data_IF_182163467417
#
_entry.id   IF_182163467417
#
_cell.length_a   1.000
_cell.length_b   1.000
_cell.length_c   1.000
_cell.angle_alpha   90.00
_cell.angle_beta   90.00
_cell.angle_gamma   90.00
#
_symmetry.space_group_name_H-M   'P 1'
#
loop_
_entity.id
_entity.type
_entity.pdbx_description
1 polymer ?
#
# COMPACT_ATOMS: atom_id res chain seq x y z
N UNK A 1 -8.37 -31.96 8.28
CA UNK A 1 -8.07 -30.63 8.30
C UNK A 1 -8.08 -29.33 7.36
N UNK A 2 -8.49 -28.81 7.23
CA UNK A 2 -8.77 -27.69 5.85
C UNK A 2 -7.02 -27.33 6.57
N UNK A 3 -6.07 -26.95 5.41
CA UNK A 3 -5.03 -26.12 4.87
C UNK A 3 -5.00 -25.13 5.54
N UNK A 4 -4.15 -24.55 6.32
CA UNK A 4 -3.82 -23.17 7.04
C UNK A 4 -3.98 -22.17 6.18
N UNK A 5 -4.48 -21.38 5.79
CA UNK A 5 -4.41 -20.51 4.64
C UNK A 5 -2.90 -19.79 5.79
N UNK A 6 -2.24 -18.95 4.92
CA UNK A 6 -0.96 -18.44 5.88
C UNK A 6 -1.36 -17.12 6.08
N UNK A 7 -0.45 -16.56 7.26
CA UNK A 7 -1.54 -14.96 7.46
C UNK A 7 -1.18 -14.40 6.47
N UNK A 8 -1.45 -12.98 6.58
CA UNK A 8 -1.14 -11.71 5.74
C UNK A 8 0.30 -11.26 6.01
N UNK A 9 0.61 -11.20 7.14
CA UNK A 9 2.43 -11.34 7.33
C UNK A 9 3.38 -12.33 6.88
N UNK A 10 2.94 -13.59 6.59
CA UNK A 10 3.82 -14.92 6.57
C UNK A 10 3.60 -15.00 5.01
N UNK A 11 3.57 -14.40 3.93
CA UNK A 11 3.82 -14.46 2.44
C UNK A 11 5.10 -14.14 1.57
N UNK A 12 5.73 -15.00 0.97
CA UNK A 12 6.17 -14.40 -0.42
C UNK A 12 5.88 -13.15 -1.53
N UNK A 13 7.27 -12.44 -1.60
CA UNK A 13 6.37 -11.11 -2.52
C UNK A 13 7.47 -10.21 -2.34
N UNK A 14 6.89 -8.70 -2.85
CA UNK A 14 7.25 -7.44 -2.22
C UNK A 14 6.14 -6.70 -2.03
N UNK A 15 6.61 -6.20 -0.99
CA UNK A 15 5.75 -4.77 -0.75
C UNK A 15 6.77 -3.57 -0.83
N UNK A 16 6.39 -2.23 -1.52
CA UNK A 16 6.62 -1.38 -1.33
C UNK A 16 6.46 -0.25 -0.20
N UNK A 17 7.16 -0.18 0.50
CA UNK A 17 7.49 1.03 2.09
C UNK A 17 8.39 2.00 1.46
N UNK A 18 8.40 3.16 1.97
CA UNK A 18 8.78 4.38 2.23
C UNK A 18 10.23 4.37 0.74
N UNK A 19 9.97 4.32 -0.40
CA UNK A 19 10.48 4.45 -1.57
C UNK A 19 11.14 3.72 -1.86
N UNK A 20 10.94 2.11 -1.44
CA UNK A 20 11.77 1.04 -1.28
C UNK A 20 10.79 -0.36 -1.94
N UNK A 21 10.96 -1.37 -2.25
CA UNK A 21 10.49 -3.04 -2.52
C UNK A 21 11.39 -3.32 -1.54
N UNK A 22 10.39 -3.98 -0.50
CA UNK A 22 11.10 -4.73 0.58
C UNK A 22 10.79 -6.17 0.34
N UNK A 23 10.95 -7.47 0.83
CA UNK A 23 10.53 -8.55 1.30
C UNK A 23 8.98 -8.46 2.08
N UNK A 24 7.92 -9.02 1.58
CA UNK A 24 6.92 -9.11 2.17
C UNK A 24 6.67 -8.87 3.91
N UNK A 25 7.45 -10.20 4.17
CA UNK A 25 8.10 -10.18 5.57
C UNK A 25 8.52 -9.35 6.47
N UNK A 26 9.44 -8.55 5.69
CA UNK A 26 9.72 -7.54 6.13
C UNK A 26 9.25 -6.02 6.16
N UNK A 27 7.88 -5.75 5.81
CA UNK A 27 7.11 -4.69 5.99
C UNK A 27 6.34 -4.43 6.99
N UNK A 28 7.88 -4.19 8.09
CA UNK A 28 7.12 -4.21 9.61
C UNK A 28 7.25 -2.60 10.04
N UNK A 29 6.30 -2.12 11.00
CA UNK A 29 6.52 -1.45 11.95
C UNK A 29 6.79 -1.61 13.42
N UNK A 30 7.06 -0.68 14.38
CA UNK A 30 6.86 -0.44 15.38
C UNK A 30 5.60 -0.54 15.88
N UNK A 31 5.55 -1.32 17.16
CA UNK A 31 4.71 -1.36 17.91
C UNK A 31 3.60 -0.02 18.69
N UNK A 32 4.70 0.83 18.26
CA UNK A 32 4.74 2.52 18.93
C UNK A 32 4.24 3.22 17.98
N UNK A 33 4.11 2.60 16.76
CA UNK A 33 3.43 3.70 15.62
C UNK A 33 2.42 4.73 15.75
N UNK A 34 1.75 5.90 15.79
CA UNK A 34 1.18 6.89 16.39
C UNK A 34 -0.43 6.33 15.62
N UNK A 35 0.13 6.07 14.24
CA UNK A 35 -1.68 5.30 13.42
C UNK A 35 -2.37 4.31 14.34
N UNK A 36 -1.54 3.48 14.98
CA UNK A 36 -1.54 2.07 15.61
C UNK A 36 -2.81 2.40 16.88
N UNK A 37 -2.08 3.49 17.56
CA UNK A 37 -2.93 3.88 19.03
C UNK A 37 -3.60 5.34 17.91
N UNK A 38 -3.85 6.18 17.29
CA UNK A 38 -4.82 7.02 17.72
C UNK A 38 -5.88 7.25 16.07
N UNK A 39 -5.47 5.93 14.95
CA UNK A 39 -6.60 6.24 13.81
C UNK A 39 -5.86 7.02 12.76
N UNK A 40 -5.15 8.14 13.08
CA UNK A 40 -4.92 9.14 11.99
C UNK A 40 -3.79 8.78 11.25
N UNK A 41 -4.69 7.90 9.83
CA UNK A 41 -3.71 7.66 8.71
C UNK A 41 -5.17 7.67 7.50
N UNK A 42 -4.57 7.25 6.13
CA UNK A 42 -5.64 7.45 5.38
C UNK A 42 -4.74 6.11 4.11
N UNK A 43 -6.09 5.03 3.79
CA UNK A 43 -5.87 4.21 3.08
C UNK A 43 -6.62 4.38 1.62
N UNK A 44 -5.84 3.65 0.44
CA UNK A 44 -7.23 3.55 -0.68
C UNK A 44 -7.11 1.73 -1.25
N UNK A 45 -8.77 1.40 -1.58
CA UNK A 45 -8.73 0.38 -2.32
C UNK A 45 -8.70 0.05 -3.34
N UNK A 46 -7.70 -0.45 -4.12
CA UNK A 46 -7.44 -0.29 -5.79
C UNK A 46 -7.57 -1.84 -6.32
N UNK A 47 -7.98 -2.28 -7.55
CA UNK A 47 -8.11 -3.37 -7.98
C UNK A 47 -7.11 -3.32 -9.22
N UNK A 48 -6.67 -4.67 -10.05
CA UNK A 48 -5.85 -4.76 -10.81
C UNK A 48 -6.30 -6.29 -11.66
N UNK A 49 -6.88 -5.91 -13.14
CA UNK A 49 -7.42 -7.31 -13.62
C UNK A 49 -6.99 -7.81 -14.90
N UNK A 50 -6.80 -8.93 -15.03
CA UNK A 50 -6.55 -9.57 -16.31
C UNK A 50 -7.11 -8.95 -17.39
N UNK A 51 -6.70 -8.24 -18.44
CA UNK A 51 -7.45 -8.00 -19.71
C UNK A 51 -6.60 -8.57 -20.81
N UNK A 52 -7.21 -8.24 -21.65
CA UNK A 52 -6.77 -9.09 -23.13
C UNK A 52 -5.59 -8.50 -23.92
N UNK A 53 -5.10 -7.63 -22.95
CA UNK A 53 -3.42 -6.80 -23.00
C UNK A 53 -2.89 -6.90 -22.04
N UNK A 54 -2.88 -7.85 -21.41
CA UNK A 54 -2.41 -7.69 -19.70
C UNK A 54 -3.23 -7.28 -18.61
N UNK A 55 -2.01 -7.18 -17.70
CA UNK A 55 -2.90 -6.83 -16.12
C UNK A 55 -2.84 -5.36 -16.57
N UNK A 56 -3.92 -4.58 -15.90
CA UNK A 56 -4.31 -3.36 -15.55
C UNK A 56 -5.17 -2.91 -14.42
N UNK A 57 -4.56 -1.64 -13.79
CA UNK A 57 -5.04 -1.13 -12.79
C UNK A 57 -6.22 -0.25 -13.16
N UNK A 58 -7.42 -0.38 -12.43
CA UNK A 58 -8.81 0.62 -12.96
C UNK A 58 -8.56 1.74 -12.05
N UNK A 59 -8.44 2.57 -13.01
CA UNK A 59 -8.48 3.77 -12.28
C UNK A 59 -7.45 4.79 -11.23
N UNK A 60 -6.42 3.94 -11.58
CA UNK A 60 -5.00 3.99 -10.69
C UNK A 60 -4.98 5.43 -10.67
N UNK A 61 -5.47 6.58 -11.48
CA UNK A 61 -4.94 8.35 -11.03
C UNK A 61 -5.81 8.48 -10.15
N UNK A 62 -6.97 8.20 -10.67
CA UNK A 62 -8.09 8.75 -9.42
C UNK A 62 -8.31 8.13 -8.09
N UNK A 63 -7.72 6.99 -7.78
CA UNK A 63 -7.51 6.78 -6.34
C UNK A 63 -6.19 7.17 -6.10
N UNK A 64 -5.24 7.08 -6.51
CA UNK A 64 -3.86 7.99 -6.09
C UNK A 64 -4.41 9.42 -5.52
N UNK A 65 -5.60 10.53 -6.86
CA UNK A 65 -5.59 11.47 -5.95
C UNK A 65 -6.63 11.64 -4.78
N UNK A 66 -7.36 10.42 -4.90
CA UNK A 66 -7.72 10.53 -3.48
C UNK A 66 -7.36 10.32 -2.26
N UNK A 67 -6.48 9.10 -2.66
CA UNK A 67 -5.38 8.79 -1.41
C UNK A 67 -4.19 10.15 -0.47
N UNK A 68 -4.45 10.86 -2.07
CA UNK A 68 -3.29 12.46 -1.36
C UNK A 68 -4.41 13.19 -0.64
N UNK A 69 -5.49 13.58 -1.19
CA UNK A 69 -6.83 14.75 -0.81
C UNK A 69 -7.10 13.85 0.40
N UNK A 70 -6.68 12.79 0.85
CA UNK A 70 -7.65 11.96 2.36
C UNK A 70 -6.18 12.30 3.13
N UNK A 71 -4.99 12.64 2.86
CA UNK A 71 -3.80 12.85 3.40
C UNK A 71 -3.90 14.05 3.91
N UNK A 72 -4.10 15.48 2.64
CA UNK A 72 -4.51 16.67 2.89
C UNK A 72 -5.38 17.13 4.01
N UNK A 73 -6.56 16.18 3.79
CA UNK A 73 -7.21 16.21 4.78
C UNK A 73 -7.25 16.30 6.07
N UNK A 74 -6.03 15.13 6.56
CA UNK A 74 -5.66 14.70 7.83
C UNK A 74 -4.31 15.70 8.33
N UNK A 75 -4.19 16.81 7.63
CA UNK A 75 -2.91 17.34 7.24
C UNK A 75 -1.52 16.71 7.21
N UNK A 76 -1.40 15.38 6.66
CA UNK A 76 -0.16 14.43 6.78
C UNK A 76 0.04 14.90 5.16
N UNK A 77 1.67 15.35 5.25
CA UNK A 77 2.23 15.08 3.82
C UNK A 77 2.89 14.21 3.24
N UNK A 78 2.44 13.18 1.90
CA UNK A 78 2.79 12.15 1.74
C UNK A 78 4.12 12.75 1.21
N UNK A 79 5.69 12.14 1.59
CA UNK A 79 6.28 12.19 1.19
C UNK A 79 7.24 12.01 -0.29
N UNK A 80 6.34 11.83 -1.29
CA UNK A 80 5.68 11.36 -2.97
C UNK A 80 5.60 11.96 -3.50
N UNK A 81 5.52 11.93 -4.63
CA UNK A 81 4.57 12.14 -5.59
C UNK A 81 3.72 11.87 -5.92
N UNK A 82 2.48 11.90 -6.92
CA UNK A 82 1.00 10.97 -7.49
C UNK A 82 1.43 10.04 -8.31
N UNK A 83 2.78 10.63 -9.25
CA UNK A 83 3.44 9.91 -10.36
C UNK A 83 4.46 8.52 -9.48
N UNK A 84 5.02 8.35 -8.49
CA UNK A 84 5.63 7.81 -7.68
C UNK A 84 5.12 6.86 -7.05
N UNK A 85 3.84 7.26 -6.45
CA UNK A 85 2.87 6.32 -6.04
C UNK A 85 1.78 6.08 -7.23
N UNK A 86 1.82 6.12 -8.16
CA UNK A 86 1.39 5.59 -9.13
C UNK A 86 1.97 4.80 -9.54
N UNK A 87 3.08 4.97 -10.00
CA UNK A 87 4.64 3.82 -10.50
C UNK A 87 4.23 2.82 -9.08
N UNK A 88 4.74 3.06 -7.93
CA UNK A 88 5.26 2.11 -6.84
C UNK A 88 3.94 1.04 -7.01
N UNK A 89 2.94 1.56 -7.16
CA UNK A 89 1.76 0.90 -7.32
C UNK A 89 1.60 -0.46 -8.68
N UNK A 90 1.84 0.40 -9.90
CA UNK A 90 2.19 -0.82 -11.16
C UNK A 90 3.38 -1.95 -10.78
N UNK A 91 4.56 -0.78 -9.80
CA UNK A 91 5.38 -1.82 -9.82
C UNK A 91 5.46 -3.01 -9.09
N UNK A 92 4.31 -2.85 -7.56
CA UNK A 92 3.91 -4.14 -6.63
C UNK A 92 3.35 -4.80 -7.45
N UNK A 93 2.39 -5.10 -8.37
CA UNK A 93 1.76 -5.87 -9.29
C UNK A 93 2.85 -6.25 -10.29
N UNK A 94 3.55 -5.86 -10.66
CA UNK A 94 4.60 -6.31 -11.90
C UNK A 94 5.53 -7.88 -11.17
N UNK A 95 6.11 -7.10 -9.91
CA UNK A 95 7.27 -7.77 -9.04
C UNK A 95 6.74 -9.17 -8.49
N UNK A 96 5.37 -9.17 -8.01
CA UNK A 96 4.68 -9.98 -7.56
C UNK A 96 3.88 -11.08 -8.48
N UNK A 97 4.12 -10.49 -9.86
CA UNK A 97 3.45 -11.40 -11.26
C UNK A 97 2.18 -11.70 -11.06
N UNK A 98 0.93 -10.59 -10.85
CA UNK A 98 -0.45 -10.52 -10.36
C UNK A 98 -0.95 -10.37 -11.71
N UNK A 99 -1.86 -11.68 -11.84
CA UNK A 99 -2.79 -11.29 -12.92
C UNK A 99 -4.08 -10.13 -12.87
N UNK A 100 -4.24 -10.92 -11.70
CA UNK A 100 -5.46 -9.60 -11.40
C UNK A 100 -5.50 -10.07 -9.57
N UNK A 101 -5.41 -8.57 -8.86
CA UNK A 101 -5.28 -8.25 -7.07
C UNK A 101 -5.89 -7.11 -6.73
N UNK A 102 -6.33 -6.81 -5.30
CA UNK A 102 -6.18 -5.39 -4.90
C UNK A 102 -5.04 -4.92 -4.06
N UNK A 103 -5.19 -3.83 -4.14
CA UNK A 103 -4.20 -3.02 -4.15
C UNK A 103 -4.51 -2.24 -2.67
N UNK A 104 -3.18 -2.39 -1.97
CA UNK A 104 -4.01 -1.49 -0.76
C UNK A 104 -2.72 -0.58 -0.24
N UNK A 105 -2.96 0.70 -1.22
CA UNK A 105 -1.93 2.06 -0.47
C UNK A 105 -2.23 2.40 0.69
N UNK A 106 -1.51 2.48 1.70
CA UNK A 106 -1.76 3.08 2.98
C UNK A 106 -0.43 3.95 3.41
N UNK A 107 -1.14 5.28 3.88
CA UNK A 107 0.17 6.17 4.47
C UNK A 107 -0.42 6.29 6.34
N UNK A 108 0.54 6.65 7.20
CA UNK A 108 0.44 6.51 8.15
C UNK A 108 1.52 7.49 9.00
N UNK A 109 1.04 8.16 9.98
CA UNK A 109 2.29 8.65 11.37
C UNK A 109 3.28 7.66 11.66
N UNK A 110 4.30 7.85 11.74
CA UNK A 110 5.31 6.84 12.31
C UNK A 110 5.09 6.60 14.16
N UNK A 111 6.74 6.84 14.41
CA UNK A 111 6.79 6.30 15.97
C UNK A 111 7.66 7.19 16.41
N UNK A 112 7.52 8.40 15.93
CA UNK A 112 8.79 9.82 16.46
C UNK A 112 8.11 9.87 17.95
N UNK A 113 6.88 10.46 18.62
CA UNK A 113 6.45 10.87 19.23
C UNK A 113 5.08 9.99 19.46
N UNK A 114 4.24 9.92 20.73
CA UNK A 114 3.51 9.36 21.23
C UNK A 114 3.11 10.13 22.62
N UNK A 115 1.92 11.16 22.19
CA UNK A 115 1.90 12.37 23.64
C UNK A 115 2.81 13.74 23.52
#
# INVERSE_FOLDING_TARGET
MSPVVPSMADRDGKIWMDGQMVDWRDAKIHVLSHTLHYGCGAFEGVRAYKTASGTAIFRLEEHTERLFNSAKILRMKIPFTQEEVNEAQKAVVRENQLESCYLRPLTWIGSQKLG
#
